data_IF_950718080309
#
_entry.id   IF_950718080309
#
_cell.length_a   1.000
_cell.length_b   1.000
_cell.length_c   1.000
_cell.angle_alpha   90.00
_cell.angle_beta   90.00
_cell.angle_gamma   90.00
#
_symmetry.space_group_name_H-M   'P 1'
#
loop_
_entity.id
_entity.type
_entity.pdbx_description
1 polymer ?
#
# COMPACT_ATOMS: atom_id res chain seq x y z
N UNK A 1 3.66 -12.00 -20.36
CA UNK A 1 4.51 -12.26 -18.75
C UNK A 1 4.99 -10.67 -18.83
N UNK A 2 4.63 -10.37 -17.55
CA UNK A 2 5.50 -9.10 -17.03
C UNK A 2 6.04 -10.27 -16.26
N UNK A 3 7.29 -9.91 -16.34
CA UNK A 3 8.70 -9.89 -15.80
C UNK A 3 8.89 -9.17 -15.06
N UNK A 4 8.52 -8.81 -13.89
CA UNK A 4 8.79 -7.70 -12.72
C UNK A 4 10.58 -8.13 -12.76
N UNK A 5 11.29 -7.56 -12.98
CA UNK A 5 12.60 -7.53 -13.08
C UNK A 5 12.63 -6.68 -11.38
N UNK A 6 13.27 -8.26 -10.60
CA UNK A 6 13.22 -7.65 -9.43
C UNK A 6 14.19 -6.75 -9.26
N UNK A 7 14.46 -5.85 -9.23
CA UNK A 7 15.29 -4.64 -8.47
C UNK A 7 15.61 -4.70 -7.16
N UNK A 8 16.50 -5.32 -6.76
CA UNK A 8 17.29 -5.19 -5.64
C UNK A 8 17.16 -4.15 -4.82
N UNK A 9 16.46 -4.75 -3.30
CA UNK A 9 15.92 -3.65 -2.73
C UNK A 9 17.94 -3.19 -1.02
N UNK A 10 18.37 -2.63 -2.13
CA UNK A 10 19.32 -2.38 -1.12
C UNK A 10 19.24 -1.96 0.51
N UNK A 11 19.49 -2.96 1.28
CA UNK A 11 19.62 -3.01 2.87
C UNK A 11 18.52 -3.76 3.24
N UNK A 12 17.74 -4.26 2.21
CA UNK A 12 16.44 -4.56 2.66
C UNK A 12 16.60 -6.56 2.63
N UNK A 13 15.84 -7.47 3.42
CA UNK A 13 16.04 -8.87 3.35
C UNK A 13 14.52 -9.08 4.01
N UNK A 14 13.68 -9.95 3.16
CA UNK A 14 12.58 -10.68 3.29
C UNK A 14 12.93 -12.10 3.45
N UNK A 15 11.66 -12.80 4.26
CA UNK A 15 11.64 -14.19 4.49
C UNK A 15 10.10 -14.25 4.39
N UNK A 16 9.51 -15.36 3.81
CA UNK A 16 8.81 -15.89 3.33
C UNK A 16 8.40 -17.31 4.40
N UNK A 17 7.39 -17.07 5.36
CA UNK A 17 7.27 -18.05 6.74
C UNK A 17 6.50 -19.20 6.00
N UNK A 18 5.95 -19.65 4.93
CA UNK A 18 5.37 -20.47 3.85
C UNK A 18 6.75 -21.74 3.34
N UNK A 19 7.73 -21.29 3.53
CA UNK A 19 8.81 -22.10 3.63
C UNK A 19 8.98 -22.79 4.62
N UNK A 20 9.06 -23.91 4.97
CA UNK A 20 8.72 -25.43 6.26
C UNK A 20 10.21 -25.41 6.63
N UNK A 21 11.55 -24.85 5.96
CA UNK A 21 12.70 -25.06 6.84
C UNK A 21 12.86 -23.55 7.56
N UNK A 22 11.92 -22.39 7.14
CA UNK A 22 11.75 -21.75 7.80
C UNK A 22 10.89 -21.37 9.12
N UNK A 23 9.88 -22.37 8.95
CA UNK A 23 8.91 -22.15 9.96
C UNK A 23 9.88 -22.96 11.69
N UNK A 24 10.61 -23.69 11.21
CA UNK A 24 11.47 -24.64 12.35
C UNK A 24 12.09 -24.02 13.05
N UNK A 25 13.32 -22.19 12.23
CA UNK A 25 13.60 -21.80 13.06
C UNK A 25 13.17 -20.26 13.71
N UNK A 26 12.28 -20.31 13.32
CA UNK A 26 11.16 -19.59 13.74
C UNK A 26 9.87 -19.74 14.67
N UNK A 27 9.81 -20.33 15.32
CA UNK A 27 8.18 -20.70 16.08
C UNK A 27 7.10 -19.72 16.22
N UNK A 28 7.77 -19.01 16.98
CA UNK A 28 6.73 -17.10 16.99
C UNK A 28 5.80 -17.04 15.61
N UNK A 29 6.77 -16.97 14.79
CA UNK A 29 6.31 -16.96 13.21
C UNK A 29 5.49 -17.99 12.60
N UNK A 30 5.82 -18.80 13.07
CA UNK A 30 5.04 -19.97 12.89
C UNK A 30 3.53 -20.05 13.10
N UNK A 31 3.49 -19.99 14.81
CA UNK A 31 1.92 -19.97 15.95
C UNK A 31 1.79 -18.28 14.80
N UNK A 32 1.99 -17.44 14.70
CA UNK A 32 1.36 -16.54 14.55
C UNK A 32 0.79 -16.26 12.81
N UNK A 33 1.16 -17.50 11.93
CA UNK A 33 0.89 -17.32 10.60
C UNK A 33 0.14 -18.71 10.83
N UNK A 34 -0.41 -19.17 11.62
CA UNK A 34 -1.56 -20.67 11.88
C UNK A 34 -2.29 -19.60 12.38
N UNK A 35 -2.38 -19.11 13.52
CA UNK A 35 -3.53 -18.08 13.85
C UNK A 35 -4.51 -17.20 13.27
N UNK A 36 -5.41 -17.74 12.98
CA UNK A 36 -6.69 -17.24 12.08
C UNK A 36 -7.34 -16.32 13.27
N UNK A 37 -7.29 -15.86 14.48
CA UNK A 37 -8.04 -15.12 15.14
C UNK A 37 -8.65 -13.67 14.51
N UNK A 38 -7.15 -13.17 14.21
CA UNK A 38 -7.44 -11.95 13.62
C UNK A 38 -8.12 -12.04 11.74
N UNK A 39 -8.46 -12.99 11.21
CA UNK A 39 -8.97 -13.35 9.85
C UNK A 39 -10.28 -13.35 10.47
N UNK A 40 -10.88 -14.22 11.46
CA UNK A 40 -11.93 -13.90 12.27
C UNK A 40 -12.46 -13.01 12.63
N UNK A 41 -12.30 -12.31 13.15
CA UNK A 41 -12.47 -11.31 13.63
C UNK A 41 -12.90 -10.41 12.48
N UNK A 42 -11.92 -10.25 12.07
CA UNK A 42 -12.03 -9.67 10.38
C UNK A 42 -13.27 -9.62 9.50
N UNK A 43 -13.72 -11.17 9.38
CA UNK A 43 -14.92 -11.57 8.99
C UNK A 43 -15.69 -11.58 9.43
N UNK A 44 -16.22 -11.04 11.10
CA UNK A 44 -16.97 -11.23 12.10
C UNK A 44 -17.66 -9.27 11.60
N UNK A 45 -16.67 -8.83 11.69
CA UNK A 45 -16.92 -7.36 11.60
C UNK A 45 -16.99 -6.52 10.87
N UNK A 46 -16.31 -7.28 9.60
CA UNK A 46 -16.67 -6.93 8.08
C UNK A 46 -17.13 -7.69 7.07
N UNK A 47 -18.12 -8.74 7.45
CA UNK A 47 -18.34 -9.70 6.34
C UNK A 47 -18.25 -9.54 4.98
N UNK A 48 -18.55 -8.71 4.40
CA UNK A 48 -17.83 -8.37 3.11
C UNK A 48 -16.46 -8.78 2.32
N UNK A 49 -15.91 -9.01 3.33
CA UNK A 49 -14.29 -9.22 2.77
C UNK A 49 -14.13 -10.83 2.45
N UNK A 50 -14.87 -11.67 3.71
CA UNK A 50 -15.47 -13.00 2.88
C UNK A 50 -13.58 -13.70 3.00
N UNK A 51 -12.62 -13.71 3.85
CA UNK A 51 -11.70 -13.67 3.89
C UNK A 51 -11.15 -15.62 4.47
N UNK A 52 -10.19 -16.04 3.54
CA UNK A 52 -10.09 -17.36 3.48
C UNK A 52 -8.83 -17.70 4.01
N UNK A 53 -7.65 -17.02 3.47
CA UNK A 53 -6.35 -17.29 3.89
C UNK A 53 -5.33 -16.00 4.06
N UNK A 54 -4.35 -16.25 4.50
CA UNK A 54 -3.30 -15.30 5.11
C UNK A 54 -2.06 -16.03 5.00
N UNK A 55 -1.24 -14.90 4.22
CA UNK A 55 0.04 -14.95 4.17
C UNK A 55 1.13 -14.13 5.18
N UNK A 56 2.29 -14.46 5.56
CA UNK A 56 3.03 -13.70 6.39
C UNK A 56 4.65 -12.87 5.60
N UNK A 57 5.09 -12.39 5.88
CA UNK A 57 6.44 -12.51 5.53
C UNK A 57 7.11 -11.46 6.69
N UNK A 58 8.23 -11.73 6.83
CA UNK A 58 9.01 -10.92 7.79
C UNK A 58 9.90 -10.15 7.03
N UNK A 59 10.70 -9.06 7.44
CA UNK A 59 11.39 -8.26 7.02
C UNK A 59 12.16 -7.23 7.70
N UNK A 60 13.21 -7.69 7.55
CA UNK A 60 14.51 -6.52 7.90
C UNK A 60 15.03 -5.51 6.97
N UNK A 61 14.63 -4.38 7.25
CA UNK A 61 15.70 -2.90 6.74
C UNK A 61 16.97 -2.89 7.56
N UNK A 62 17.75 -3.09 7.63
CA UNK A 62 19.29 -2.37 7.99
C UNK A 62 19.43 -0.83 8.09
N UNK A 63 18.78 0.08 7.51
CA UNK A 63 18.55 1.29 7.40
C UNK A 63 18.99 1.52 6.36
N UNK A 64 20.06 2.96 6.27
CA UNK A 64 20.72 3.39 5.19
C UNK A 64 20.21 4.19 4.53
N UNK A 65 18.73 4.33 4.62
CA UNK A 65 17.80 4.71 3.48
C UNK A 65 17.08 4.00 2.83
N UNK A 66 16.93 2.31 3.12
CA UNK A 66 16.40 1.68 2.14
C UNK A 66 14.69 2.11 2.96
N UNK A 67 13.96 2.23 1.94
CA UNK A 67 12.39 2.55 1.24
C UNK A 67 11.98 1.94 0.42
N UNK A 68 10.35 1.82 0.40
CA UNK A 68 9.84 1.20 -0.92
C UNK A 68 8.88 2.52 -1.71
N UNK A 69 8.63 2.36 -2.40
CA UNK A 69 8.18 3.54 -3.55
C UNK A 69 6.72 3.21 -3.41
N UNK A 70 6.01 4.61 -4.01
CA UNK A 70 4.48 4.69 -4.08
C UNK A 70 4.03 3.54 -4.57
N UNK A 71 2.70 2.99 -4.07
CA UNK A 71 2.38 1.65 -4.46
C UNK A 71 0.68 1.15 -3.86
N UNK A 72 0.55 -0.21 -4.38
CA UNK A 72 -0.33 -0.96 -3.84
C UNK A 72 -0.28 -2.58 -3.61
N UNK A 73 -0.50 -2.52 -2.27
CA UNK A 73 -0.04 -4.71 -2.52
C UNK A 73 -0.86 -5.22 -3.20
N UNK A 74 -1.77 -4.81 -3.62
CA UNK A 74 -2.96 -5.43 -5.18
C UNK A 74 -3.75 -4.87 -5.80
N UNK A 75 -3.37 -4.78 -7.03
CA UNK A 75 -4.09 -3.97 -8.49
C UNK A 75 -5.91 -4.38 -8.34
N UNK A 76 -6.51 -3.72 -8.94
CA UNK A 76 -7.98 -4.07 -8.86
C UNK A 76 -7.84 -5.26 -9.72
N UNK A 77 -8.78 -6.21 -9.42
CA UNK A 77 -9.13 -7.17 -10.11
C UNK A 77 -7.69 -8.48 -10.55
N UNK A 78 -6.68 -8.02 -10.12
CA UNK A 78 -5.58 -9.09 -10.68
C UNK A 78 -5.23 -9.60 -9.38
N UNK A 79 -5.73 -9.88 -7.76
CA UNK A 79 -5.08 -10.38 -6.47
C UNK A 79 -6.40 -10.67 -5.68
N UNK A 80 -6.47 -11.79 -5.05
CA UNK A 80 -7.61 -11.96 -4.01
C UNK A 80 -6.80 -11.47 -2.84
N UNK A 81 -6.31 -10.49 -2.60
CA UNK A 81 -5.87 -9.87 -1.06
C UNK A 81 -6.84 -8.54 -1.34
N UNK A 82 -7.74 -8.41 -0.10
CA UNK A 82 -8.39 -8.02 0.62
C UNK A 82 -7.77 -6.62 1.75
N UNK A 83 -7.34 -7.61 2.73
CA UNK A 83 -6.43 -6.49 3.77
C UNK A 83 -5.34 -6.87 3.81
N UNK A 84 -4.17 -5.59 4.04
CA UNK A 84 -3.12 -5.97 4.19
C UNK A 84 -3.06 -5.46 6.13
N UNK A 85 -1.68 -6.14 6.59
CA UNK A 85 -1.37 -5.86 8.35
C UNK A 85 0.18 -5.60 8.05
N UNK A 86 0.27 -4.81 8.81
CA UNK A 86 2.15 -4.35 9.65
C UNK A 86 2.16 -4.26 10.17
N UNK A 87 2.90 -5.40 11.46
CA UNK A 87 3.16 -5.58 12.21
C UNK A 87 4.60 -5.34 13.22
N UNK A 88 5.27 -4.14 13.65
CA UNK A 88 5.72 -3.07 14.07
C UNK A 88 6.82 -3.97 15.53
N UNK A 89 8.02 -4.13 14.80
CA UNK A 89 9.19 -5.15 16.16
C UNK A 89 10.10 -3.94 16.89
N UNK A 90 9.43 -2.55 16.37
CA UNK A 90 10.99 -1.72 16.81
C UNK A 90 10.63 -0.77 18.15
N UNK A 91 11.11 -1.94 19.45
CA UNK A 91 10.80 -1.01 20.67
C UNK A 91 11.26 0.19 20.96
N UNK A 92 12.50 0.61 20.54
CA UNK A 92 13.51 1.76 20.91
C UNK A 92 13.05 2.75 19.60
N UNK A 93 12.25 2.87 18.62
CA UNK A 93 12.10 3.91 17.80
C UNK A 93 12.04 5.13 18.06
N UNK A 94 12.30 6.64 18.12
CA UNK A 94 12.05 7.54 18.16
C UNK A 94 11.99 8.66 16.70
N UNK A 95 10.98 9.77 16.93
CA UNK A 95 10.74 10.51 16.13
C UNK A 95 12.91 11.01 15.44
N UNK A 96 12.28 10.66 13.77
CA UNK A 96 13.93 10.92 13.32
C UNK A 96 14.49 9.45 12.66
N UNK A 97 14.08 8.66 13.36
CA UNK A 97 15.00 7.37 12.74
C UNK A 97 14.27 7.26 11.39
N UNK A 98 12.83 7.77 10.82
CA UNK A 98 12.44 7.04 9.73
C UNK A 98 11.98 6.15 9.99
N UNK A 99 11.48 5.46 8.32
CA UNK A 99 10.79 4.40 8.07
C UNK A 99 9.34 3.87 8.56
N UNK A 100 8.52 5.42 8.58
CA UNK A 100 7.31 5.18 8.68
C UNK A 100 6.69 4.72 7.74
N UNK A 101 5.57 4.17 8.08
CA UNK A 101 4.35 3.82 6.52
C UNK A 101 3.66 5.09 6.61
N UNK A 102 3.64 5.65 5.11
CA UNK A 102 2.75 6.54 4.71
C UNK A 102 1.70 5.93 4.42
N UNK A 103 0.80 6.22 4.43
CA UNK A 103 -0.56 5.96 3.58
C UNK A 103 -1.37 7.32 3.26
N UNK A 104 -1.74 7.17 1.86
CA UNK A 104 -2.44 7.90 1.07
C UNK A 104 -4.00 7.53 1.01
N UNK A 105 -4.72 7.91 2.18
CA UNK A 105 -6.16 7.49 2.24
C UNK A 105 -6.84 8.81 0.96
N UNK A 106 -6.46 8.90 -0.56
CA UNK A 106 -6.87 9.66 -0.96
C UNK A 106 -8.94 9.83 -1.33
N UNK A 107 -9.30 10.79 -1.26
CA UNK A 107 -8.64 12.38 -1.57
C UNK A 107 -8.21 12.82 0.03
N UNK A 108 -8.18 12.47 1.09
CA UNK A 108 -7.69 12.85 2.18
C UNK A 108 -5.83 13.43 2.12
N UNK A 109 -5.41 14.03 3.33
CA UNK A 109 -4.17 14.17 3.50
C UNK A 109 -3.57 13.06 3.92
N UNK A 110 -2.15 12.59 3.45
CA UNK A 110 -1.59 11.59 3.86
C UNK A 110 -1.28 11.81 5.60
N UNK A 111 -0.83 10.12 5.61
CA UNK A 111 -0.62 10.17 7.45
C UNK A 111 0.59 9.10 7.30
N UNK A 112 1.23 9.61 7.84
CA UNK A 112 2.37 8.67 8.18
C UNK A 112 2.40 8.12 10.08
N UNK A 113 2.86 6.80 9.82
CA UNK A 113 2.52 6.24 11.07
C UNK A 113 4.15 5.46 11.47
N UNK A 114 4.44 6.11 12.64
CA UNK A 114 5.45 5.61 12.96
C UNK A 114 5.61 4.19 13.35
N UNK A 115 7.14 3.16 13.08
CA UNK A 115 7.08 2.07 13.22
C UNK A 115 6.62 1.31 14.81
N UNK A 116 6.47 1.99 15.20
CA UNK A 116 6.68 1.48 16.70
C UNK A 116 6.64 -0.01 17.36
N UNK A 117 7.54 -0.58 18.08
CA UNK A 117 7.05 -1.90 18.23
C UNK A 117 6.25 -2.58 19.67
N UNK A 118 5.46 -3.35 18.32
CA UNK A 118 3.97 -3.45 19.16
C UNK A 118 2.71 -3.45 18.12
N UNK A 119 3.03 -2.13 17.85
CA UNK A 119 1.95 -1.63 16.82
C UNK A 119 1.05 -2.18 15.41
N UNK A 120 0.75 -2.99 15.32
CA UNK A 120 -0.25 -3.41 13.97
C UNK A 120 -1.29 -2.34 12.90
N UNK A 121 -0.90 -2.02 11.64
CA UNK A 121 -1.80 -1.27 10.92
C UNK A 121 -2.40 -2.24 10.19
N UNK A 122 -3.99 -1.82 9.75
CA UNK A 122 -4.18 -2.91 8.92
C UNK A 122 -5.00 -2.22 7.87
N UNK A 123 -4.71 -1.94 6.72
CA UNK A 123 -5.75 -1.35 5.80
C UNK A 123 -6.10 -2.03 4.34
N UNK A 124 -6.58 -1.09 3.72
CA UNK A 124 -7.28 -2.14 2.15
C UNK A 124 -5.97 -2.41 1.55
N UNK A 125 -5.85 -3.32 0.82
CA UNK A 125 -4.74 -3.73 0.03
C UNK A 125 -5.02 -3.04 -1.63
N UNK A 126 -6.15 -3.24 -1.73
CA UNK A 126 -6.37 -2.09 -2.69
C UNK A 126 -6.80 -0.76 -2.53
N UNK A 127 -7.51 -0.48 -2.15
CA UNK A 127 -7.67 0.48 -1.70
C UNK A 127 -6.96 1.74 -1.27
N UNK A 128 -6.03 1.94 -0.95
CA UNK A 128 -4.80 2.65 0.16
C UNK A 128 -3.62 2.16 -0.72
N UNK A 129 -3.10 2.91 -1.11
CA UNK A 129 -1.63 3.82 -1.82
C UNK A 129 -0.93 4.02 -0.49
N UNK A 130 0.30 3.37 -0.80
CA UNK A 130 0.97 3.61 0.65
C UNK A 130 2.90 3.44 -0.23
N UNK A 131 3.36 3.87 0.93
CA UNK A 131 4.88 3.69 0.89
C UNK A 131 5.62 3.71 2.25
N UNK A 132 7.02 3.49 1.92
CA UNK A 132 7.52 3.08 3.51
C UNK A 132 8.99 4.48 3.22
N UNK A 133 8.98 5.25 3.89
CA UNK A 133 10.19 6.35 4.67
C UNK A 133 11.49 5.70 4.41
N UNK A 134 12.45 6.48 4.51
CA UNK A 134 13.72 6.29 4.08
C UNK A 134 13.71 5.96 5.96
N UNK A 135 14.97 4.55 6.10
CA UNK A 135 14.58 4.52 7.27
C UNK A 135 16.62 4.52 7.81
N UNK A 136 16.59 5.27 9.06
CA UNK A 136 18.33 5.40 9.20
C UNK A 136 18.89 3.97 10.17
N UNK A 137 17.66 3.90 10.34
CA UNK A 137 17.93 3.09 11.63
C UNK A 137 17.80 0.80 11.10
N UNK A 138 17.88 0.02 11.89
CA UNK A 138 17.54 -1.31 11.52
C UNK A 138 15.87 -1.01 11.71
N UNK A 139 15.49 -1.57 10.95
CA UNK A 139 13.59 -1.59 11.38
C UNK A 139 13.29 -3.12 11.10
N UNK A 140 12.33 -3.68 11.85
CA UNK A 140 11.87 -5.07 11.46
C UNK A 140 10.09 -4.55 11.82
N UNK A 141 9.76 -5.40 10.58
CA UNK A 141 8.51 -5.27 10.52
C UNK A 141 7.43 -6.76 10.29
N UNK A 142 6.77 -7.34 10.29
CA UNK A 142 5.97 -8.86 9.76
C UNK A 142 4.92 -8.15 8.80
N UNK A 143 4.24 -8.65 7.64
CA UNK A 143 3.50 -8.04 6.64
C UNK A 143 2.59 -9.32 6.52
N UNK A 144 1.06 -8.82 6.70
CA UNK A 144 0.31 -10.26 6.84
C UNK A 144 -0.80 -9.51 5.67
N UNK A 145 -1.01 -10.50 4.54
CA UNK A 145 -1.90 -10.55 4.02
C UNK A 145 -2.82 -11.53 4.05
N UNK A 146 -4.21 -10.97 4.27
CA UNK A 146 -5.56 -11.26 4.23
C UNK A 146 -6.29 -11.37 2.75
N UNK A 147 -6.15 -12.88 2.12
CA UNK A 147 -7.24 -13.07 1.03
C UNK A 147 -8.23 -13.54 1.01
N UNK A 148 -9.36 -13.23 0.23
CA UNK A 148 -10.68 -13.72 0.26
C UNK A 148 -11.21 -13.97 -1.14
N UNK A 149 -12.54 -14.03 -0.82
CA UNK A 149 -13.34 -13.99 -2.44
C UNK A 149 -14.95 -12.54 -1.89
N UNK A 150 -14.48 -11.62 -1.35
CA UNK A 150 -15.66 -10.81 -1.11
C UNK A 150 -15.54 -9.44 -2.28
N UNK A 151 -16.95 -9.13 -2.49
CA UNK A 151 -17.82 -8.76 -3.68
C UNK A 151 -16.56 -7.42 -4.16
N UNK A 152 -16.08 -7.39 -5.17
CA UNK A 152 -15.25 -6.70 -5.94
C UNK A 152 -16.31 -6.28 -6.42
N UNK A 153 -16.34 -4.50 -6.52
CA UNK A 153 -17.03 -3.37 -7.12
C UNK A 153 -17.81 -3.91 -8.50
N UNK A 154 -18.98 -3.66 -8.94
CA UNK A 154 -18.97 -3.86 -10.52
C UNK A 154 -18.33 -3.00 -11.46
N UNK A 155 -18.38 -2.87 -12.53
CA UNK A 155 -17.37 -2.45 -13.72
C UNK A 155 -18.29 -1.25 -14.05
N UNK A 156 -18.30 -0.63 -13.42
CA UNK A 156 -18.95 1.24 -13.05
C UNK A 156 -17.95 2.06 -14.51
N UNK A 157 -18.91 2.73 -15.62
CA UNK A 157 -17.87 3.63 -16.35
C UNK A 157 -17.46 4.77 -15.61
N UNK A 158 -16.62 5.45 -15.74
CA UNK A 158 -16.54 6.80 -15.39
C UNK A 158 -17.16 8.11 -15.47
N UNK A 159 -17.67 7.70 -17.28
CA UNK A 159 -19.07 8.88 -17.59
C UNK A 159 -20.24 8.87 -16.69
N UNK A 160 -20.54 7.44 -16.13
CA UNK A 160 -21.58 7.55 -15.16
C UNK A 160 -21.64 7.74 -13.98
N UNK A 161 -20.45 8.08 -13.26
CA UNK A 161 -20.25 7.97 -11.53
C UNK A 161 -20.09 9.92 -11.60
N UNK A 162 -20.58 10.35 -10.17
CA UNK A 162 -20.04 11.62 -10.11
C UNK A 162 -18.76 12.06 -9.76
N UNK A 163 -18.08 13.21 -9.64
CA UNK A 163 -16.89 13.33 -9.42
C UNK A 163 -16.31 12.75 -8.46
N UNK A 164 -17.27 12.22 -7.14
CA UNK A 164 -16.80 11.84 -5.94
C UNK A 164 -16.44 10.33 -5.85
N UNK A 165 -18.19 9.73 -6.37
CA UNK A 165 -17.96 8.54 -6.72
C UNK A 165 -16.75 7.85 -7.99
N UNK A 166 -16.47 8.99 -8.49
CA UNK A 166 -15.36 8.46 -9.39
C UNK A 166 -13.46 8.51 -8.40
N UNK A 167 -13.47 9.59 -7.48
CA UNK A 167 -12.12 9.80 -6.85
C UNK A 167 -12.21 8.74 -5.45
N UNK A 168 -13.83 8.33 -5.04
CA UNK A 168 -13.86 7.44 -4.21
C UNK A 168 -13.88 5.58 -5.25
N UNK A 169 -14.09 5.74 -6.24
CA UNK A 169 -13.90 4.47 -6.60
C UNK A 169 -12.63 3.78 -6.53
N UNK A 170 -12.60 2.49 -5.93
CA UNK A 170 -11.63 1.63 -5.98
C UNK A 170 -10.70 1.44 -7.24
N UNK A 171 -11.53 1.38 -8.15
CA UNK A 171 -10.99 1.30 -9.31
C UNK A 171 -10.18 2.33 -10.41
N UNK A 172 -10.51 3.74 -9.80
CA UNK A 172 -9.88 4.85 -10.44
C UNK A 172 -9.30 5.60 -9.63
N UNK A 173 -9.49 5.23 -8.28
CA UNK A 173 -8.61 6.29 -7.14
C UNK A 173 -7.40 6.37 -7.49
N UNK A 174 -6.69 5.17 -7.45
CA UNK A 174 -5.19 5.19 -8.04
C UNK A 174 -4.64 5.59 -9.10
N UNK A 175 -5.82 5.75 -9.88
CA UNK A 175 -5.24 6.61 -11.00
C UNK A 175 -5.26 7.86 -10.77
N UNK A 176 -6.08 8.60 -10.46
CA UNK A 176 -6.30 10.10 -9.98
C UNK A 176 -5.04 10.35 -8.86
N UNK A 177 -4.86 9.66 -7.93
CA UNK A 177 -4.10 9.48 -6.70
C UNK A 177 -2.50 9.90 -7.58
N UNK A 178 -2.12 8.79 -8.44
CA UNK A 178 -0.96 9.72 -9.45
C UNK A 178 -0.69 10.03 -10.25
N UNK A 179 -1.91 10.82 -10.43
CA UNK A 179 -1.44 11.90 -11.12
C UNK A 179 -1.47 13.39 -10.46
N UNK A 180 -2.53 13.46 -9.00
CA UNK A 180 -2.49 14.32 -7.75
C UNK A 180 -1.19 13.90 -7.57
N UNK A 181 -0.41 12.97 -7.27
CA UNK A 181 0.66 13.04 -6.42
C UNK A 181 1.81 12.71 -7.57
N UNK A 182 1.67 13.13 -8.67
CA UNK A 182 3.20 12.84 -9.60
C UNK A 182 4.15 13.17 -8.94
N UNK A 183 4.99 14.07 -8.34
CA UNK A 183 6.04 14.83 -8.13
C UNK A 183 6.47 13.90 -6.72
N UNK A 184 5.34 13.35 -6.17
CA UNK A 184 5.57 13.03 -4.54
C UNK A 184 6.10 11.10 -5.26
N UNK A 185 5.33 11.08 -5.78
CA UNK A 185 5.51 9.07 -6.72
C UNK A 185 6.85 9.20 -7.51
N UNK A 186 7.29 10.03 -7.88
CA UNK A 186 8.52 9.72 -8.90
C UNK A 186 9.70 10.00 -7.80
N UNK A 187 9.53 11.26 -6.91
CA UNK A 187 10.21 10.89 -5.65
C UNK A 187 10.66 9.89 -5.11
N UNK A 188 9.77 9.32 -4.70
CA UNK A 188 9.42 7.90 -3.76
C UNK A 188 10.15 7.04 -4.16
N UNK A 189 10.32 7.40 -6.01
CA UNK A 189 11.00 5.97 -6.85
C UNK A 189 12.28 6.32 -6.32
N UNK A 190 12.71 7.83 -6.87
CA UNK A 190 14.45 8.01 -6.96
C UNK A 190 14.85 7.54 -5.35
N UNK A 191 14.16 7.77 -4.30
CA UNK A 191 14.32 7.65 -2.98
C UNK A 191 14.65 5.88 -2.57
N UNK A 192 13.72 5.14 -3.58
CA UNK A 192 13.69 3.85 -3.21
C UNK A 192 14.79 3.10 -4.37
N UNK A 193 15.34 3.19 -4.97
CA UNK A 193 16.26 3.20 -5.81
C UNK A 193 17.42 3.68 -6.03
N UNK A 194 18.82 2.60 -6.46
CA UNK A 194 19.62 3.67 -6.63
C UNK A 194 19.70 4.30 -8.09
N UNK A 195 20.51 5.32 -8.73
CA UNK A 195 20.65 5.41 -9.98
C UNK A 195 20.85 4.28 -11.10
N UNK A 196 20.24 4.14 -11.76
CA UNK A 196 20.15 3.03 -12.79
C UNK A 196 19.08 3.25 -13.79
N UNK A 197 19.36 1.99 -14.81
CA UNK A 197 18.02 2.33 -15.93
C UNK A 197 17.02 1.63 -15.58
N UNK A 198 16.94 0.65 -14.91
CA UNK A 198 15.76 0.46 -14.42
C UNK A 198 14.83 1.39 -13.43
N UNK A 199 15.82 2.28 -13.15
CA UNK A 199 15.21 3.71 -12.28
C UNK A 199 14.83 4.66 -12.81
N UNK A 200 15.66 5.10 -14.09
CA UNK A 200 15.09 5.85 -15.29
C UNK A 200 13.68 4.84 -16.42
N UNK A 201 13.84 4.13 -16.13
CA UNK A 201 12.55 3.30 -17.32
C UNK A 201 11.34 3.63 -16.58
N UNK A 202 11.27 3.14 -14.84
CA UNK A 202 10.31 3.18 -14.43
C UNK A 202 9.65 5.05 -13.94
N UNK A 203 10.97 5.48 -13.99
CA UNK A 203 10.39 7.12 -13.97
C UNK A 203 9.46 7.30 -15.28
N UNK A 204 10.15 6.84 -16.45
CA UNK A 204 9.26 7.00 -18.05
C UNK A 204 8.19 6.37 -18.04
N UNK A 205 7.86 5.28 -17.00
CA UNK A 205 6.64 4.25 -17.47
C UNK A 205 5.70 5.18 -16.42
N UNK A 206 5.95 5.83 -15.37
CA UNK A 206 5.19 6.64 -14.41
C UNK A 206 4.96 8.13 -15.07
N UNK A 207 5.49 8.71 -15.74
CA UNK A 207 5.63 10.38 -16.80
C UNK A 207 4.52 9.81 -18.17
N UNK A 208 4.71 8.76 -18.52
CA UNK A 208 3.78 8.01 -19.41
C UNK A 208 2.48 7.77 -19.11
N UNK A 209 2.48 7.01 -17.72
CA UNK A 209 1.20 6.87 -17.08
C UNK A 209 0.30 7.96 -16.50
N UNK A 210 0.88 9.17 -16.08
CA UNK A 210 0.10 10.39 -15.79
C UNK A 210 -0.18 11.25 -17.01
N UNK A 211 0.88 11.03 -17.94
CA UNK A 211 0.69 11.89 -19.53
C UNK A 211 -1.39 11.30 -19.79
N UNK A 212 -0.89 10.01 -20.07
CA UNK A 212 -2.13 9.09 -20.51
C UNK A 212 -3.36 9.52 -19.09
N UNK A 213 -3.11 9.33 -17.80
CA UNK A 213 -4.29 9.24 -16.91
C UNK A 213 -5.09 11.01 -16.94
N UNK A 214 -4.19 11.80 -17.07
CA UNK A 214 -4.26 12.94 -17.01
C UNK A 214 -5.11 13.71 -18.49
N UNK A 215 -5.01 12.95 -19.14
CA UNK A 215 -6.01 12.84 -21.03
C UNK A 215 -7.24 12.45 -20.64
N UNK A 216 -7.30 11.37 -20.04
CA UNK A 216 -8.28 10.43 -19.77
C UNK A 216 -9.33 11.37 -18.68
N UNK A 217 -8.78 11.92 -17.80
CA UNK A 217 -9.73 12.73 -16.42
C UNK A 217 -9.61 14.19 -16.87
N UNK A 218 -8.90 14.67 -18.09
CA UNK A 218 -8.88 15.81 -18.62
C UNK A 218 -10.26 17.15 -18.16
N UNK A 219 -11.56 16.27 -17.71
CA UNK A 219 -12.64 17.17 -17.56
C UNK A 219 -13.00 17.20 -16.20
N UNK A 220 -12.06 16.45 -15.21
CA UNK A 220 -12.53 16.57 -14.16
C UNK A 220 -11.35 16.51 -12.68
N UNK A 221 -10.35 16.79 -13.26
CA UNK A 221 -8.66 16.42 -12.77
C UNK A 221 -9.05 18.11 -11.90
N UNK A 222 -9.27 19.15 -12.98
CA UNK A 222 -9.00 20.31 -12.45
C UNK A 222 -9.90 21.05 -11.46
N UNK A 223 -11.92 20.44 -11.09
CA UNK A 223 -12.32 20.07 -9.98
C UNK A 223 -11.98 19.37 -8.45
N UNK A 224 -10.91 18.02 -9.32
CA UNK A 224 -10.31 17.20 -8.03
C UNK A 224 -8.85 18.07 -7.14
N UNK A 225 -8.36 18.84 -8.22
CA UNK A 225 -7.33 19.08 -7.65
C UNK A 225 -7.51 20.95 -6.60
N UNK A 226 -8.96 21.02 -6.94
CA UNK A 226 -9.79 22.67 -5.67
C UNK A 226 -9.58 22.10 -4.30
N UNK A 227 -10.40 20.47 -4.58
CA UNK A 227 -10.18 20.11 -3.12
C UNK A 227 -9.55 19.28 -2.23
N UNK A 228 -8.64 18.91 -3.04
CA UNK A 228 -7.42 18.14 -2.85
C UNK A 228 -6.44 18.66 -1.58
N UNK A 229 -6.35 18.54 -0.90
CA UNK A 229 -6.39 17.33 -0.07
C UNK A 229 -8.05 17.52 1.14
N UNK A 230 -8.99 16.77 0.87
CA UNK A 230 -10.20 16.97 1.07
C UNK A 230 -9.93 17.07 2.83
N UNK A 231 -10.74 17.59 3.35
CA UNK A 231 -10.60 17.60 4.91
C UNK A 231 -11.84 16.40 5.42
N UNK A 232 -10.98 15.27 6.43
CA UNK A 232 -12.03 14.40 6.81
C UNK A 232 -12.98 15.15 8.19
N UNK A 233 -13.09 16.02 8.17
CA UNK A 233 -14.47 16.24 9.29
C UNK A 233 -15.25 16.93 8.19
N UNK A 234 -15.21 17.23 6.56
CA UNK A 234 -16.50 17.20 5.73
C UNK A 234 -17.19 15.82 5.69
N UNK A 235 -18.23 16.01 6.44
CA UNK A 235 -19.57 14.85 6.34
C UNK A 235 -19.82 14.54 5.03
N UNK A 236 -19.64 15.46 4.18
CA UNK A 236 -20.54 15.34 2.61
C UNK A 236 -19.55 14.19 1.79
N UNK A 237 -18.48 13.55 2.55
CA UNK A 237 -17.57 12.73 1.96
C UNK A 237 -17.29 11.32 2.22
N UNK A 238 -18.04 10.11 1.99
CA UNK A 238 -17.97 8.52 2.71
C UNK A 238 -17.92 7.81 1.59
N UNK A 239 -16.39 7.44 1.48
CA UNK A 239 -15.97 6.66 0.73
C UNK A 239 -15.78 5.12 1.35
N UNK A 240 -16.23 4.14 0.50
CA UNK A 240 -15.77 2.86 0.98
C UNK A 240 -14.67 2.31 0.61
N UNK A 241 -13.78 1.51 1.04
CA UNK A 241 -12.44 1.52 1.63
C UNK A 241 -12.35 -0.33 1.18
N UNK A 242 -13.23 -1.06 1.13
CA UNK A 242 -13.15 -2.64 1.07
C UNK A 242 -14.26 -3.19 0.14
#
# INVERSE_FOLDING_TARGET
MSSTNYVDKEHIYEMEITNPLIRDLCPHFSDLHHDHHLLTTLNTLLPSLQLHTQALKGQLNQGQGGSFPIHSDSDYGTDSRHVSGVLYLNPNWKPGDGGELRLYPFPYQPIDIAPIGGRLVLFSSTGILHRVLPSFVQRYCSTIWFSGSGQRSVDVKPATLDLWELAFSARYRKHLARVILAEEWAQSLVESHPPSKELDQMLQQHLQNVSLTSKIFASILPEIQKFYPVSPEDSSFKGNWF
#
